data_IF_626309029164
#
_entry.id   IF_626309029164
#
_cell.length_a   1.000
_cell.length_b   1.000
_cell.length_c   1.000
_cell.angle_alpha   90.00
_cell.angle_beta   90.00
_cell.angle_gamma   90.00
#
_symmetry.space_group_name_H-M   'P 1'
#
loop_
_entity.id
_entity.type
_entity.pdbx_description
1 polymer ?
#
# COMPACT_ATOMS: atom_id res chain seq x y z
N UNK A 1 -5.28 -15.28 -3.62
CA UNK A 1 -4.21 -14.51 -4.17
C UNK A 1 -3.42 -14.48 -2.36
N UNK A 2 -1.87 -14.41 -2.67
CA UNK A 2 -0.61 -13.93 -1.97
C UNK A 2 0.10 -12.42 -2.60
N UNK A 3 0.31 -11.38 -1.97
CA UNK A 3 1.18 -10.62 -2.57
C UNK A 3 1.83 -10.21 -1.33
N UNK A 4 3.32 -9.66 -2.34
CA UNK A 4 4.15 -9.02 -1.23
C UNK A 4 4.26 -7.46 -1.36
N UNK A 5 3.45 -6.67 -0.13
CA UNK A 5 3.69 -5.38 0.08
C UNK A 5 5.47 -4.81 0.00
N UNK A 6 5.36 -3.28 -1.27
CA UNK A 6 6.77 -3.37 -0.98
C UNK A 6 6.78 -1.74 -0.60
N UNK A 7 6.73 -0.94 0.74
CA UNK A 7 6.97 0.23 0.60
C UNK A 7 8.18 0.94 1.09
N UNK A 8 8.26 2.06 0.40
CA UNK A 8 9.90 2.71 0.44
C UNK A 8 9.55 4.13 0.15
N UNK A 9 10.15 4.92 1.21
CA UNK A 9 10.38 6.34 0.85
C UNK A 9 11.58 6.87 -0.43
N UNK A 10 12.26 5.73 -0.55
CA UNK A 10 13.38 6.12 -1.22
C UNK A 10 14.45 6.57 -0.11
N UNK A 11 14.26 6.31 1.28
CA UNK A 11 15.43 6.75 1.65
C UNK A 11 16.03 5.16 2.29
N UNK A 12 17.21 5.47 2.92
CA UNK A 12 18.07 4.06 3.24
C UNK A 12 17.74 3.66 4.48
N UNK A 13 17.35 2.86 4.69
CA UNK A 13 16.61 1.92 5.86
C UNK A 13 15.26 2.08 6.29
N UNK A 14 14.68 2.96 5.01
CA UNK A 14 12.71 3.07 5.64
C UNK A 14 12.31 2.30 4.69
N UNK A 15 12.70 0.95 4.29
CA UNK A 15 12.09 0.33 2.99
C UNK A 15 11.29 -0.66 4.15
N UNK A 16 9.66 -0.74 4.05
CA UNK A 16 9.34 -1.98 4.17
C UNK A 16 8.49 -3.06 3.62
N UNK A 17 8.94 -4.12 4.53
CA UNK A 17 8.18 -5.76 3.10
C UNK A 17 7.31 -6.35 3.85
N UNK A 18 6.13 -6.33 3.28
CA UNK A 18 4.94 -7.02 3.77
C UNK A 18 4.23 -8.13 3.13
N UNK A 19 3.83 -9.45 3.72
CA UNK A 19 2.97 -10.21 2.97
C UNK A 19 1.76 -10.26 3.60
N UNK A 20 0.49 -10.00 2.23
CA UNK A 20 -0.33 -10.20 2.43
C UNK A 20 -1.49 -11.27 1.45
N UNK A 21 -2.20 -11.96 2.66
CA UNK A 21 -2.80 -13.01 1.88
C UNK A 21 -4.39 -12.59 1.99
N UNK A 22 -4.69 -12.93 0.34
CA UNK A 22 -6.36 -12.56 0.09
C UNK A 22 -7.01 -13.41 -0.28
N UNK A 23 -8.22 -13.92 0.17
CA UNK A 23 -9.12 -15.00 -0.35
C UNK A 23 -9.93 -14.57 -1.30
N UNK A 24 -9.75 -16.31 -2.19
CA UNK A 24 -9.97 -15.89 -3.91
C UNK A 24 -11.60 -15.48 -3.80
N UNK A 25 -12.56 -15.78 -2.58
CA UNK A 25 -13.66 -15.09 -3.17
C UNK A 25 -13.81 -13.79 -2.91
N UNK A 26 -12.75 -13.22 -2.38
CA UNK A 26 -12.77 -11.79 -2.28
C UNK A 26 -12.57 -10.85 -3.53
N UNK A 27 -11.79 -11.56 -4.96
CA UNK A 27 -11.25 -11.73 -6.02
C UNK A 27 -12.60 -12.31 -7.94
N UNK A 28 -13.65 -12.88 -6.64
CA UNK A 28 -13.90 -13.60 -7.99
C UNK A 28 -15.20 -12.33 -8.75
N UNK A 29 -14.94 -12.71 -10.20
CA UNK A 29 -15.09 -12.47 -10.78
C UNK A 29 -14.81 -11.05 -11.13
N UNK A 30 -14.03 -10.61 -10.52
CA UNK A 30 -12.78 -9.24 -10.62
C UNK A 30 -11.60 -9.23 -12.35
N UNK A 31 -12.10 -8.66 -12.89
CA UNK A 31 -10.80 -8.52 -14.32
C UNK A 31 -9.43 -8.09 -13.16
N UNK A 32 -8.48 -8.25 -14.41
CA UNK A 32 -7.09 -8.37 -13.33
C UNK A 32 -6.64 -6.77 -12.71
N UNK A 33 -7.19 -5.69 -13.90
CA UNK A 33 -7.53 -4.35 -13.57
C UNK A 33 -8.54 -3.40 -11.77
N UNK A 34 -9.12 -4.78 -11.75
CA UNK A 34 -10.18 -4.57 -10.79
C UNK A 34 -9.24 -4.59 -9.98
N UNK A 35 -8.62 -5.87 -9.27
CA UNK A 35 -7.88 -6.77 -8.60
C UNK A 35 -6.46 -5.72 -7.83
N UNK A 36 -5.95 -5.32 -8.90
CA UNK A 36 -5.12 -4.28 -8.77
C UNK A 36 -6.09 -2.84 -8.17
N UNK A 37 -6.79 -2.71 -8.66
CA UNK A 37 -6.78 -0.98 -8.13
C UNK A 37 -7.87 -1.94 -6.31
N UNK A 38 -8.26 -2.96 -6.31
CA UNK A 38 -8.59 -3.87 -5.14
C UNK A 38 -7.70 -3.93 -3.96
N UNK A 39 -6.18 -4.07 -4.13
CA UNK A 39 -5.03 -4.83 -3.49
C UNK A 39 -4.32 -3.38 -3.21
N UNK A 40 -4.61 -2.28 -4.24
CA UNK A 40 -3.92 -1.00 -4.05
C UNK A 40 -5.06 -0.55 -2.61
N UNK A 41 -6.49 -0.09 -2.98
CA UNK A 41 -7.36 0.41 -1.88
C UNK A 41 -7.60 0.13 -0.82
N UNK A 42 -7.69 -1.47 -0.24
CA UNK A 42 -7.65 -2.17 0.42
C UNK A 42 -6.30 -2.58 1.79
N UNK A 43 -5.21 -2.62 1.09
CA UNK A 43 -4.07 -3.27 1.57
C UNK A 43 -3.03 -1.69 1.24
N UNK A 44 -3.38 -1.30 0.23
CA UNK A 44 -1.94 -0.09 0.10
C UNK A 44 -1.70 1.18 1.12
N UNK A 45 -3.47 1.63 0.29
CA UNK A 45 -3.80 3.33 1.07
C UNK A 45 -3.80 2.93 2.43
N UNK A 46 -4.81 2.46 3.20
CA UNK A 46 -4.10 1.99 4.62
C UNK A 46 -3.18 2.12 5.14
N UNK A 47 -2.16 0.82 4.71
CA UNK A 47 -0.91 0.77 5.26
C UNK A 47 -0.14 2.57 5.47
N UNK A 48 -0.44 2.56 4.06
CA UNK A 48 -0.23 4.18 4.27
C UNK A 48 -0.67 5.23 4.91
N UNK A 49 -1.96 5.79 5.44
CA UNK A 49 -2.47 6.03 5.79
C UNK A 49 -1.60 6.05 7.42
N UNK A 50 -1.57 4.35 7.80
CA UNK A 50 -1.75 4.37 9.30
C UNK A 50 -0.07 4.59 9.80
N UNK A 51 0.93 4.29 8.84
CA UNK A 51 2.29 4.07 8.90
C UNK A 51 3.27 5.08 8.36
N UNK A 52 2.98 5.64 7.28
CA UNK A 52 3.61 7.04 6.67
C UNK A 52 3.03 8.25 7.12
N UNK A 53 3.69 8.84 7.70
CA UNK A 53 3.31 10.69 7.92
C UNK A 53 3.89 11.23 7.32
N UNK A 54 3.48 12.39 6.34
CA UNK A 54 4.06 13.40 5.58
C UNK A 54 3.48 14.52 5.89
N UNK A 55 4.05 15.94 6.22
CA UNK A 55 3.65 17.04 6.30
C UNK A 55 4.99 18.17 5.56
N UNK A 56 4.42 19.17 5.64
CA UNK A 56 4.87 20.77 5.47
C UNK A 56 4.75 21.54 6.42
N UNK A 57 6.29 22.72 6.36
CA UNK A 57 6.14 23.76 7.28
C UNK A 57 6.72 25.17 6.53
N UNK A 58 5.74 25.97 6.90
CA UNK A 58 6.14 27.21 6.27
C UNK A 58 7.26 28.10 6.61
N UNK A 59 8.19 28.49 5.76
CA UNK A 59 9.26 28.92 6.43
C UNK A 59 8.92 30.34 6.07
N UNK A 60 9.23 31.53 7.03
CA UNK A 60 9.45 33.07 7.33
C UNK A 60 11.00 33.10 7.62
N UNK A 61 11.14 34.35 6.62
CA UNK A 61 12.35 34.88 6.53
C UNK A 61 12.59 35.56 7.88
#
# INVERSE_FOLDING_TARGET
>A
MKVKLNISTGFAGADYEGKVEIDDSELEGMSEEEKEDYINKEYVEPFLYEHIEAWYEEITD
#
